data_IF_593570416913
#
_entry.id   IF_593570416913
#
_cell.length_a   1.000
_cell.length_b   1.000
_cell.length_c   1.000
_cell.angle_alpha   90.00
_cell.angle_beta   90.00
_cell.angle_gamma   90.00
#
_symmetry.space_group_name_H-M   'P 1'
#
loop_
_entity.id
_entity.type
_entity.pdbx_description
1 polymer ?
#
# COMPACT_ATOMS: atom_id res chain seq x y z
N UNK A 1 43.56 -51.18 -14.29
CA UNK A 1 44.01 -50.99 -13.06
C UNK A 1 45.57 -51.09 -13.04
N UNK A 2 46.46 -50.05 -12.72
CA UNK A 2 46.07 -49.42 -11.19
C UNK A 2 46.27 -47.78 -11.62
N UNK A 3 45.23 -46.84 -10.89
CA UNK A 3 45.22 -45.61 -10.85
C UNK A 3 46.21 -44.65 -9.86
N UNK A 4 47.88 -44.93 -10.15
CA UNK A 4 48.34 -44.46 -9.36
C UNK A 4 48.31 -42.97 -9.39
N UNK A 5 46.96 -42.66 -8.09
CA UNK A 5 46.81 -40.74 -8.18
C UNK A 5 48.03 -40.37 -7.24
N UNK A 6 49.59 -39.92 -7.95
CA UNK A 6 50.45 -39.79 -6.96
C UNK A 6 50.30 -38.25 -6.61
N UNK A 7 50.81 -38.42 -5.34
CA UNK A 7 50.18 -37.69 -4.66
C UNK A 7 50.95 -36.04 -4.50
N UNK A 8 52.43 -36.68 -4.98
CA UNK A 8 53.23 -35.23 -5.54
C UNK A 8 52.97 -34.73 -6.57
N UNK A 9 52.46 -35.48 -7.40
CA UNK A 9 51.85 -34.26 -9.14
C UNK A 9 50.74 -33.96 -8.82
N UNK A 10 49.93 -34.08 -8.24
CA UNK A 10 48.40 -33.18 -7.88
C UNK A 10 48.97 -31.90 -7.01
N UNK A 11 49.68 -32.04 -6.11
CA UNK A 11 51.04 -31.02 -5.58
C UNK A 11 51.22 -29.94 -6.38
N UNK A 12 51.92 -30.21 -7.26
CA UNK A 12 52.69 -29.51 -7.98
C UNK A 12 51.23 -28.46 -8.73
N UNK A 13 50.67 -29.41 -9.67
CA UNK A 13 49.66 -29.12 -10.22
C UNK A 13 49.01 -27.55 -9.47
N UNK A 14 48.43 -27.90 -8.05
CA UNK A 14 47.78 -27.02 -7.20
C UNK A 14 48.96 -25.69 -6.93
N UNK A 15 50.03 -25.62 -6.77
CA UNK A 15 50.99 -24.97 -6.59
C UNK A 15 51.30 -23.97 -7.95
N UNK A 16 51.07 -24.84 -9.29
CA UNK A 16 51.17 -23.94 -10.45
C UNK A 16 49.98 -23.08 -10.64
N UNK A 17 48.71 -24.01 -10.40
CA UNK A 17 47.84 -23.49 -10.59
C UNK A 17 47.71 -21.88 -9.85
N UNK A 18 47.78 -21.92 -8.63
CA UNK A 18 47.84 -20.54 -7.61
C UNK A 18 49.25 -19.88 -7.91
N UNK A 19 50.23 -20.23 -8.79
CA UNK A 19 51.18 -18.94 -8.83
C UNK A 19 51.14 -18.51 -10.54
N UNK A 20 49.80 -19.20 -11.17
CA UNK A 20 49.89 -18.29 -12.50
C UNK A 20 48.39 -17.76 -12.26
N UNK A 21 47.52 -17.85 -11.58
CA UNK A 21 46.36 -17.27 -11.34
C UNK A 21 46.08 -17.25 -9.83
N UNK A 22 46.84 -16.51 -9.15
CA UNK A 22 46.58 -16.25 -7.79
C UNK A 22 46.48 -14.45 -7.56
N UNK A 23 46.58 -13.84 -8.59
CA UNK A 23 46.33 -12.00 -8.59
C UNK A 23 45.02 -12.10 -8.77
N UNK A 24 44.45 -13.47 -9.92
CA UNK A 24 42.88 -13.34 -10.58
C UNK A 24 42.19 -13.73 -9.19
N UNK A 25 42.20 -14.84 -8.57
CA UNK A 25 42.01 -15.01 -6.97
C UNK A 25 41.71 -14.12 -6.29
N UNK A 26 42.64 -13.43 -6.37
CA UNK A 26 42.59 -12.41 -4.93
C UNK A 26 42.10 -11.38 -5.31
N UNK A 27 41.99 -10.70 -6.82
CA UNK A 27 41.01 -9.78 -7.17
C UNK A 27 39.68 -10.37 -7.23
N UNK A 28 39.35 -11.76 -7.64
CA UNK A 28 37.92 -12.44 -7.08
C UNK A 28 37.53 -12.07 -5.81
N UNK A 29 38.31 -12.76 -5.01
CA UNK A 29 38.06 -12.90 -3.46
C UNK A 29 37.72 -11.22 -2.77
N UNK A 30 38.33 -10.41 -2.88
CA UNK A 30 37.94 -9.10 -2.94
C UNK A 30 36.63 -8.28 -3.26
N UNK A 31 36.41 -8.44 -4.71
CA UNK A 31 35.34 -8.22 -5.20
C UNK A 31 34.11 -8.96 -4.38
N UNK A 32 34.06 -9.82 -4.49
CA UNK A 32 33.16 -11.06 -3.53
C UNK A 32 32.73 -10.68 -2.37
N UNK A 33 33.71 -10.44 -1.20
CA UNK A 33 33.76 -10.02 0.11
C UNK A 33 33.14 -8.32 -0.18
N UNK A 34 33.68 -7.66 -1.00
CA UNK A 34 33.10 -6.13 -1.37
C UNK A 34 31.88 -6.29 -2.06
N UNK A 35 30.98 -7.03 -2.49
CA UNK A 35 29.79 -7.32 -2.84
C UNK A 35 29.01 -7.86 -1.80
N UNK A 36 29.43 -8.89 -0.92
CA UNK A 36 28.68 -9.19 0.22
C UNK A 36 28.30 -8.45 1.34
N UNK A 37 29.41 -7.27 1.53
CA UNK A 37 29.41 -6.29 2.55
C UNK A 37 28.68 -5.18 2.11
N UNK A 38 29.01 -5.12 0.60
CA UNK A 38 27.93 -3.99 0.38
C UNK A 38 26.31 -4.41 0.30
N UNK A 39 26.42 -5.75 -0.28
CA UNK A 39 25.01 -6.02 -0.09
C UNK A 39 23.94 -6.02 1.49
N UNK A 40 24.92 -6.66 2.48
CA UNK A 40 24.41 -6.62 4.24
C UNK A 40 24.61 -5.46 4.29
N UNK A 41 25.08 -4.53 4.14
CA UNK A 41 25.28 -2.68 4.71
C UNK A 41 23.93 -2.53 4.06
N UNK A 42 23.43 -2.56 2.72
CA UNK A 42 21.84 -2.28 2.33
C UNK A 42 21.24 -2.86 3.00
N UNK A 43 21.10 -4.34 3.30
CA UNK A 43 20.26 -4.83 3.54
C UNK A 43 19.99 -4.71 5.25
N UNK A 44 20.55 -4.45 6.21
CA UNK A 44 20.69 -4.01 7.64
C UNK A 44 20.25 -2.65 7.45
N UNK A 45 20.63 -1.36 6.65
CA UNK A 45 19.99 0.15 6.85
C UNK A 45 18.81 0.17 6.41
N UNK A 46 17.89 -1.02 5.39
CA UNK A 46 16.68 -1.12 5.31
C UNK A 46 15.98 -1.65 6.71
N UNK A 47 16.69 -2.80 7.12
CA UNK A 47 16.02 -3.09 8.45
C UNK A 47 15.57 -2.55 9.20
N UNK A 48 16.53 -1.71 10.08
CA UNK A 48 17.02 -0.80 10.86
C UNK A 48 16.12 0.75 10.65
N UNK A 49 15.98 1.26 9.04
CA UNK A 49 14.98 1.74 8.78
C UNK A 49 13.47 1.41 8.71
N UNK A 50 12.86 0.37 8.34
CA UNK A 50 11.93 -0.06 8.84
C UNK A 50 11.33 -0.20 10.06
N UNK A 51 12.19 -0.59 11.20
CA UNK A 51 11.93 -0.72 12.28
C UNK A 51 11.74 0.65 13.15
N UNK A 52 12.81 1.85 12.65
CA UNK A 52 12.63 2.92 12.97
C UNK A 52 11.20 3.48 12.47
N UNK A 53 11.11 3.64 11.34
CA UNK A 53 9.41 3.97 10.41
C UNK A 53 8.21 3.45 11.25
N UNK A 54 8.25 2.18 11.67
CA UNK A 54 7.47 1.17 12.56
C UNK A 54 7.02 1.94 13.87
N UNK A 55 8.02 1.93 14.50
CA UNK A 55 7.84 2.86 15.96
C UNK A 55 7.56 4.09 16.41
N UNK A 56 8.14 5.23 14.92
CA UNK A 56 7.65 6.69 15.22
C UNK A 56 5.91 5.99 14.64
N UNK A 57 5.83 5.61 13.29
CA UNK A 57 4.28 5.28 12.88
C UNK A 57 3.09 4.79 14.39
N UNK A 58 3.65 4.07 15.41
CA UNK A 58 3.14 3.60 16.56
C UNK A 58 3.08 4.88 17.61
N UNK A 59 4.26 5.90 17.63
CA UNK A 59 4.11 6.97 18.71
C UNK A 59 2.98 8.18 17.94
N UNK A 60 3.28 7.70 16.72
CA UNK A 60 2.48 9.14 16.35
C UNK A 60 0.99 8.80 16.25
N UNK A 61 0.69 7.39 15.64
CA UNK A 61 -0.90 7.19 15.92
C UNK A 61 -1.48 7.07 17.67
N UNK A 62 -0.65 6.49 18.50
CA UNK A 62 -0.84 6.44 19.79
C UNK A 62 -1.32 7.53 20.02
N UNK A 63 -0.40 8.66 19.95
CA UNK A 63 -0.79 9.89 20.91
C UNK A 63 -1.67 10.93 19.50
N UNK A 64 -2.20 10.39 18.63
CA UNK A 64 -2.91 11.11 17.32
C UNK A 64 -4.61 11.40 18.22
N UNK A 65 -4.91 12.34 18.63
CA UNK A 65 -6.42 12.92 19.54
C UNK A 65 -6.37 14.23 18.43
N UNK A 66 -7.57 14.46 17.52
CA UNK A 66 -8.16 15.04 16.92
C UNK A 66 -8.48 16.58 17.52
N UNK A 67 -8.91 16.24 19.02
CA UNK A 67 -8.84 17.86 19.84
C UNK A 67 -7.68 18.74 20.31
N UNK A 68 -6.32 17.57 20.10
CA UNK A 68 -4.87 18.35 19.65
C UNK A 68 -4.28 18.68 18.56
N UNK A 69 -4.02 20.23 18.40
CA UNK A 69 -3.77 20.50 16.91
C UNK A 69 -1.74 19.84 16.49
N UNK A 70 -1.42 19.98 17.77
CA UNK A 70 -0.09 19.69 17.41
C UNK A 70 0.15 18.12 17.25
N UNK A 71 -0.42 17.05 17.91
CA UNK A 71 -0.83 15.82 17.57
C UNK A 71 -1.02 15.32 15.78
N UNK A 72 -2.07 16.44 15.35
CA UNK A 72 -2.50 16.09 14.23
C UNK A 72 -1.34 16.86 12.96
N UNK A 73 -0.62 17.80 13.74
CA UNK A 73 0.78 18.89 12.86
C UNK A 73 1.50 17.29 12.36
N UNK A 74 1.86 17.00 13.56
CA UNK A 74 2.66 15.78 13.64
C UNK A 74 2.61 14.60 13.23
N UNK A 75 1.58 14.15 13.04
CA UNK A 75 0.47 12.80 12.10
C UNK A 75 0.92 13.38 10.81
N UNK A 76 0.41 14.99 10.49
CA UNK A 76 0.13 15.17 8.75
C UNK A 76 1.98 15.61 8.56
N UNK A 77 2.90 15.55 9.21
CA UNK A 77 4.68 15.80 9.11
C UNK A 77 4.93 14.41 8.48
N UNK A 78 3.94 13.54 9.65
CA UNK A 78 5.12 12.24 9.15
C UNK A 78 3.95 11.43 8.12
N UNK A 79 3.28 12.04 7.82
CA UNK A 79 1.86 11.34 6.67
C UNK A 79 3.34 12.12 5.18
N UNK A 80 3.56 13.47 4.96
CA UNK A 80 4.46 13.72 3.92
C UNK A 80 5.73 13.11 4.19
N UNK A 81 6.12 12.83 5.23
CA UNK A 81 8.15 12.22 5.40
C UNK A 81 7.95 10.97 5.12
N UNK A 82 7.12 10.29 5.30
CA UNK A 82 7.02 8.81 5.21
C UNK A 82 6.55 7.91 4.35
N UNK A 83 7.68 7.63 3.05
CA UNK A 83 6.77 6.91 1.96
C UNK A 83 6.55 5.10 2.19
N UNK A 84 5.69 4.25 1.64
CA UNK A 84 5.18 2.80 1.88
C UNK A 84 3.85 2.82 2.93
N UNK A 85 3.53 1.97 3.36
CA UNK A 85 2.27 1.38 4.44
C UNK A 85 2.20 1.99 5.57
N UNK A 86 3.48 2.70 6.09
CA UNK A 86 3.07 3.10 7.03
C UNK A 86 2.77 4.82 7.18
N UNK A 87 2.94 5.47 6.10
CA UNK A 87 3.12 6.71 5.47
C UNK A 87 1.24 6.73 5.36
N UNK A 88 0.88 5.77 4.14
CA UNK A 88 -0.21 5.74 3.84
C UNK A 88 -1.64 4.84 4.86
N UNK A 89 -1.01 3.91 5.86
CA UNK A 89 -1.94 4.25 7.23
C UNK A 89 -1.95 5.33 7.94
N UNK A 90 -0.76 6.06 8.21
CA UNK A 90 -0.52 6.97 8.77
C UNK A 90 -2.29 8.29 8.30
N UNK A 91 -1.84 8.33 6.68
CA UNK A 91 -2.81 8.88 6.21
C UNK A 91 -4.04 8.11 6.54
N UNK A 92 -4.66 7.33 6.26
CA UNK A 92 -5.91 6.82 6.53
C UNK A 92 -6.58 7.21 8.36
N UNK A 93 -5.95 7.33 9.43
CA UNK A 93 -5.75 7.27 10.65
C UNK A 93 -6.32 9.18 10.81
N UNK A 94 -5.22 9.89 10.46
CA UNK A 94 -5.40 11.14 10.23
C UNK A 94 -6.53 11.88 9.59
N UNK A 95 -6.67 11.06 8.11
CA UNK A 95 -8.28 11.26 7.58
C UNK A 95 -9.51 11.04 7.85
N UNK A 96 -8.99 9.79 9.31
CA UNK A 96 -10.45 9.65 10.12
C UNK A 96 -10.69 11.01 11.09
N UNK A 97 -9.44 11.07 11.36
CA UNK A 97 -9.90 11.96 12.70
C UNK A 97 -10.25 13.49 12.21
N UNK A 98 -10.31 13.96 11.05
CA UNK A 98 -10.60 15.46 10.08
C UNK A 98 -12.13 14.79 9.83
N UNK A 99 -12.52 13.84 9.09
CA UNK A 99 -13.58 13.12 8.93
C UNK A 99 -14.81 12.96 10.10
N UNK A 100 -14.05 12.56 11.24
CA UNK A 100 -15.20 12.55 12.79
C UNK A 100 -15.49 14.04 13.44
N UNK A 101 -14.62 15.19 12.70
CA UNK A 101 -14.76 16.59 12.72
C UNK A 101 -15.59 16.94 11.46
N UNK A 102 -16.14 16.30 11.27
CA UNK A 102 -16.82 17.32 9.44
C UNK A 102 -15.82 17.81 8.90
N UNK A 103 -14.38 18.24 8.82
CA UNK A 103 -13.56 18.52 8.04
C UNK A 103 -12.99 17.74 6.82
N UNK A 104 -13.97 17.53 6.41
CA UNK A 104 -14.30 16.47 4.73
C UNK A 104 -12.85 16.87 4.07
N UNK A 105 -12.58 18.06 3.84
CA UNK A 105 -11.87 18.67 2.75
C UNK A 105 -10.34 18.28 3.07
N UNK A 106 -10.34 17.99 4.26
CA UNK A 106 -8.41 18.03 5.41
C UNK A 106 -8.91 16.33 4.74
N UNK A 107 -9.99 15.69 5.20
CA UNK A 107 -9.60 14.00 5.24
C UNK A 107 -9.28 13.93 3.74
N UNK A 108 -9.76 14.24 3.08
CA UNK A 108 -9.65 13.80 1.13
C UNK A 108 -8.47 14.09 0.77
N UNK A 109 -7.69 15.23 1.64
CA UNK A 109 -6.16 16.11 1.26
C UNK A 109 -5.29 14.81 1.74
N UNK A 110 -5.50 13.98 3.16
CA UNK A 110 -5.16 13.36 3.85
C UNK A 110 -4.72 11.72 3.05
N UNK A 111 -6.06 11.54 2.57
CA UNK A 111 -6.23 10.13 1.56
C UNK A 111 -5.50 10.39 0.30
N UNK A 112 -5.80 11.35 -0.48
CA UNK A 112 -5.07 11.69 -1.79
C UNK A 112 -3.48 11.29 -1.30
N UNK A 113 -2.65 12.53 0.08
CA UNK A 113 -1.17 12.00 0.07
C UNK A 113 -0.79 10.61 0.31
N UNK A 114 -1.96 10.10 0.69
CA UNK A 114 -1.75 8.26 1.72
C UNK A 114 -1.55 7.68 0.07
N UNK A 115 -2.20 8.05 -0.94
CA UNK A 115 -2.32 7.39 -2.29
C UNK A 115 -0.86 7.66 -3.23
N UNK A 116 -0.28 8.57 -2.72
CA UNK A 116 1.18 8.55 -2.98
C UNK A 116 2.10 8.18 -2.49
N UNK A 117 1.54 7.95 -1.45
CA UNK A 117 3.19 7.41 -0.20
C UNK A 117 3.19 5.82 -0.81
N UNK A 118 1.73 5.00 -1.25
CA UNK A 118 2.09 3.55 -1.45
C UNK A 118 1.93 3.24 -3.18
N UNK A 119 2.69 2.03 -3.24
CA UNK A 119 2.32 1.59 -4.52
C UNK A 119 1.80 -0.25 -4.37
N UNK A 120 1.04 -0.33 -2.93
CA UNK A 120 0.83 -1.53 -2.76
C UNK A 120 -0.98 -1.78 -3.23
N UNK A 121 -1.39 -2.48 -4.11
CA UNK A 121 -2.55 -1.86 -5.16
C UNK A 121 -3.95 -2.12 -3.98
N UNK A 122 -3.58 -3.35 -2.78
CA UNK A 122 -4.96 -3.08 -2.14
C UNK A 122 -5.24 -1.71 -1.17
N UNK A 123 -3.80 -1.15 -0.70
CA UNK A 123 -3.65 -0.09 0.37
C UNK A 123 -4.39 1.28 -0.76
N UNK A 124 -3.93 0.53 -1.90
CA UNK A 124 -4.13 2.16 -2.71
C UNK A 124 -5.97 1.90 -3.07
N UNK A 125 -6.46 0.32 -3.27
CA UNK A 125 -7.94 0.55 -3.44
C UNK A 125 -8.59 0.65 -2.01
N UNK A 126 -8.28 0.93 -0.66
CA UNK A 126 -8.74 1.11 0.38
C UNK A 126 -9.08 2.36 0.49
N UNK A 127 -7.41 3.26 0.68
CA UNK A 127 -7.77 4.83 0.17
C UNK A 127 -8.73 5.36 -0.63
N UNK A 128 -8.76 4.78 -1.91
CA UNK A 128 -9.49 5.41 -2.48
C UNK A 128 -10.81 5.00 -2.23
N UNK A 129 -11.21 4.11 -1.92
CA UNK A 129 -13.01 3.97 -1.53
C UNK A 129 -13.12 5.14 -0.69
N UNK A 130 -12.43 4.58 0.40
CA UNK A 130 -12.72 6.07 1.59
C UNK A 130 -12.51 7.10 1.42
N UNK A 131 -11.74 7.50 0.09
CA UNK A 131 -11.88 8.75 -0.46
C UNK A 131 -12.77 9.09 -1.55
N UNK A 132 -13.35 8.24 -2.37
CA UNK A 132 -14.83 8.27 -3.00
C UNK A 132 -15.67 8.44 -2.15
N UNK A 133 -16.07 8.07 -1.19
CA UNK A 133 -16.89 8.06 -0.03
C UNK A 133 -16.92 10.00 0.56
N UNK A 134 -15.73 10.21 1.37
CA UNK A 134 -15.62 11.47 1.59
C UNK A 134 -15.99 12.51 0.58
N UNK A 135 -15.83 12.32 -0.91
CA UNK A 135 -16.28 12.89 -2.38
C UNK A 135 -17.83 12.97 -2.34
N UNK A 136 -17.98 11.63 -2.28
CA UNK A 136 -19.67 11.79 -2.27
C UNK A 136 -20.09 12.53 -1.12
N UNK A 137 -19.62 12.53 -0.39
CA UNK A 137 -20.11 13.25 0.87
C UNK A 137 -20.31 14.67 0.64
N UNK A 138 -19.17 15.29 0.33
CA UNK A 138 -18.60 16.50 -0.76
C UNK A 138 -19.78 16.81 -1.90
N UNK A 139 -20.41 16.20 -2.38
CA UNK A 139 -21.25 16.84 -3.28
C UNK A 139 -20.80 16.42 -4.48
N UNK A 140 -19.32 16.11 -4.38
CA UNK A 140 -18.37 15.48 -6.02
C UNK A 140 -18.46 14.24 -6.15
N UNK A 141 -19.83 13.74 -6.73
CA UNK A 141 -20.04 12.71 -7.28
C UNK A 141 -18.91 12.53 -8.54
N UNK A 142 -18.82 13.31 -9.10
CA UNK A 142 -18.25 13.12 -11.02
C UNK A 142 -16.47 12.66 -10.34
N UNK A 143 -16.22 13.15 -9.25
CA UNK A 143 -14.62 12.87 -8.67
C UNK A 143 -14.71 11.59 -8.14
N UNK A 144 -15.60 11.31 -7.14
CA UNK A 144 -16.12 9.94 -6.60
C UNK A 144 -15.91 8.91 -7.69
N UNK A 145 -16.83 8.76 -8.60
CA UNK A 145 -16.64 8.04 -9.98
C UNK A 145 -15.28 7.59 -10.75
N UNK A 146 -14.73 9.22 -10.75
CA UNK A 146 -12.85 8.79 -11.33
C UNK A 146 -11.80 8.42 -10.22
N UNK A 147 -12.24 8.47 -8.64
CA UNK A 147 -11.78 7.91 -7.86
C UNK A 147 -11.76 6.17 -8.21
N UNK A 148 -13.05 5.97 -8.18
CA UNK A 148 -13.67 4.38 -8.18
C UNK A 148 -13.01 3.55 -9.51
N UNK A 149 -12.94 4.34 -10.41
CA UNK A 149 -12.23 3.74 -11.60
C UNK A 149 -11.04 3.17 -11.73
N UNK A 150 -10.27 3.80 -10.87
CA UNK A 150 -8.54 3.54 -10.34
C UNK A 150 -8.91 1.84 -9.71
N UNK A 151 -9.79 1.92 -9.00
CA UNK A 151 -9.95 0.61 -8.27
C UNK A 151 -10.46 -0.79 -8.82
N UNK A 152 -8.88 -1.52 -9.35
CA UNK A 152 -9.16 -2.99 -9.76
C UNK A 152 -9.30 -4.22 -9.03
N UNK A 153 -9.43 -5.39 -9.52
CA UNK A 153 -9.49 -6.79 -8.82
C UNK A 153 -11.01 -6.95 -8.54
N UNK A 154 -11.10 -8.19 -8.57
CA UNK A 154 -12.16 -9.08 -8.50
C UNK A 154 -13.05 -9.20 -7.08
N UNK A 155 -11.82 -8.67 -5.92
CA UNK A 155 -12.26 -8.60 -4.72
C UNK A 155 -12.99 -7.35 -4.02
N UNK A 156 -12.63 -6.57 -4.98
CA UNK A 156 -13.17 -5.41 -5.18
C UNK A 156 -14.54 -4.69 -5.36
N UNK A 157 -14.94 -5.67 -6.41
CA UNK A 157 -16.07 -5.13 -7.60
C UNK A 157 -17.23 -5.02 -6.92
N UNK A 158 -17.74 -5.88 -5.68
CA UNK A 158 -19.22 -5.38 -5.13
C UNK A 158 -19.04 -4.15 -4.51
N UNK A 159 -17.50 -4.12 -4.08
CA UNK A 159 -17.55 -2.75 -2.76
C UNK A 159 -17.30 -1.51 -3.74
N UNK A 160 -16.91 -1.37 -4.82
CA UNK A 160 -17.09 -0.73 -5.67
C UNK A 160 -17.90 -0.15 -6.40
N UNK A 161 -18.78 -1.57 -6.46
CA UNK A 161 -20.04 -1.58 -7.15
C UNK A 161 -21.33 -0.54 -5.98
N UNK A 162 -21.18 -1.03 -4.73
CA UNK A 162 -21.75 -0.36 -3.76
C UNK A 162 -21.75 1.52 -3.84
N UNK A 163 -20.39 1.66 -3.35
CA UNK A 163 -19.50 2.58 -3.74
C UNK A 163 -20.08 4.07 -5.19
N UNK A 164 -19.98 2.88 -5.72
CA UNK A 164 -20.75 3.80 -7.28
C UNK A 164 -21.66 4.19 -7.39
N UNK A 165 -22.91 3.14 -7.45
CA UNK A 165 -24.60 3.67 -6.99
C UNK A 165 -25.04 4.75 -5.91
N UNK A 166 -24.22 4.59 -4.89
CA UNK A 166 -23.89 5.67 -3.80
C UNK A 166 -23.75 7.49 -4.31
N UNK A 167 -22.76 7.10 -5.19
CA UNK A 167 -22.11 8.38 -5.94
C UNK A 167 -23.46 8.82 -6.88
N UNK A 168 -23.78 7.82 -7.88
CA UNK A 168 -24.53 7.95 -8.44
C UNK A 168 -25.88 8.41 -8.46
N UNK A 169 -26.20 7.56 -6.95
CA UNK A 169 -27.71 8.25 -6.25
C UNK A 169 -27.85 9.83 -5.88
N UNK A 170 -26.41 10.20 -5.36
CA UNK A 170 -25.95 11.90 -4.70
C UNK A 170 -26.20 12.57 -6.03
N UNK A 171 -26.15 12.03 -7.60
CA UNK A 171 -25.80 13.38 -8.25
C UNK A 171 -27.45 13.37 -9.04
N UNK A 172 -28.94 12.12 -8.09
CA UNK A 172 -29.72 12.00 -9.00
C UNK A 172 -29.79 11.50 -9.81
N UNK A 173 -28.83 10.21 -10.12
CA UNK A 173 -29.19 8.80 -11.51
C UNK A 173 -29.43 7.71 -10.77
N UNK A 174 -30.73 7.96 -10.69
CA UNK A 174 -31.24 6.78 -9.85
C UNK A 174 -31.23 5.36 -10.62
N UNK A 175 -31.07 5.36 -12.40
CA UNK A 175 -30.96 4.11 -13.33
C UNK A 175 -29.93 4.19 -13.19
N UNK A 176 -28.78 4.68 -13.27
CA UNK A 176 -27.18 4.07 -12.70
C UNK A 176 -27.18 3.79 -11.47
N UNK A 177 -27.22 3.76 -10.55
CA UNK A 177 -27.47 3.71 -9.28
C UNK A 177 -27.82 2.29 -9.37
N UNK A 178 -29.26 2.05 -9.81
CA UNK A 178 -29.87 1.02 -9.67
C UNK A 178 -28.80 -0.10 -10.02
N UNK A 179 -28.34 0.34 -11.30
CA UNK A 179 -27.60 -0.81 -12.47
C UNK A 179 -26.12 -1.30 -11.67
N UNK A 180 -25.82 -0.04 -10.95
CA UNK A 180 -24.01 -0.53 -10.26
C UNK A 180 -24.46 -1.12 -9.18
N UNK A 181 -25.46 -1.05 -8.43
CA UNK A 181 -25.83 -2.08 -7.35
C UNK A 181 -26.58 -3.47 -7.91
N UNK A 182 -27.04 -3.73 -9.31
CA UNK A 182 -27.39 -5.26 -9.56
C UNK A 182 -26.35 -5.77 -10.00
N UNK A 183 -24.79 -4.89 -10.51
CA UNK A 183 -23.56 -5.71 -10.83
C UNK A 183 -22.81 -5.86 -9.56
N UNK A 184 -22.87 -5.58 -8.59
CA UNK A 184 -22.77 -5.41 -7.30
C UNK A 184 -23.09 -6.78 -6.56
N UNK A 185 -24.54 -6.63 -7.28
CA UNK A 185 -25.23 -8.13 -6.20
C UNK A 185 -24.85 -9.47 -6.64
N UNK A 186 -24.68 -8.96 -8.49
CA UNK A 186 -24.21 -10.38 -9.23
C UNK A 186 -22.91 -10.53 -9.06
N UNK A 187 -21.94 -9.97 -8.23
CA UNK A 187 -20.76 -10.22 -8.13
C UNK A 187 -20.65 -11.40 -7.04
N UNK A 188 -18.77 -11.72 -6.70
CA UNK A 188 -18.90 -12.32 -5.21
C UNK A 188 -19.36 -11.48 -4.17
N UNK A 189 -20.06 -11.17 -4.08
CA UNK A 189 -19.89 -9.91 -2.86
C UNK A 189 -20.54 -10.97 -1.86
N UNK A 190 -20.25 -10.53 0.06
CA UNK A 190 -20.32 -11.14 1.10
C UNK A 190 -21.96 -11.56 1.12
N UNK A 191 -23.44 -12.09 1.47
CA UNK A 191 -24.23 -12.76 1.99
C UNK A 191 -24.89 -11.03 2.63
N UNK A 192 -23.93 -10.32 3.32
CA UNK A 192 -24.48 -8.80 4.45
C UNK A 192 -24.55 -7.59 3.25
N UNK A 193 -23.47 -7.58 1.94
CA UNK A 193 -23.30 -6.59 1.32
C UNK A 193 -24.18 -6.87 0.47
N UNK A 194 -24.51 -7.97 0.16
CA UNK A 194 -25.81 -8.38 -1.19
C UNK A 194 -27.40 -7.69 -0.74
N UNK A 195 -27.42 -7.95 0.64
CA UNK A 195 -28.61 -7.99 1.11
C UNK A 195 -28.53 -6.25 1.45
N UNK A 196 -28.00 -5.05 1.37
CA UNK A 196 -27.81 -3.87 1.51
C UNK A 196 -27.99 -3.04 0.52
N UNK A 197 -27.30 -4.16 -0.85
CA UNK A 197 -27.39 -3.38 -2.43
C UNK A 197 -28.83 -3.62 -2.77
N UNK A 198 -29.42 -4.80 -1.81
CA UNK A 198 -30.69 -5.30 -3.00
C UNK A 198 -31.80 -3.95 -1.73
N UNK A 199 -31.52 -4.21 -0.74
CA UNK A 199 -32.54 -3.01 0.38
C UNK A 199 -32.37 -1.96 -0.55
N UNK A 200 -31.00 -1.47 -0.88
CA UNK A 200 -30.64 0.17 -2.15
C UNK A 200 -32.04 -0.37 -3.23
N UNK A 201 -31.64 -1.32 -3.79
CA UNK A 201 -32.36 -1.06 -4.95
C UNK A 201 -33.77 -1.30 -4.65
N UNK A 202 -34.47 -1.85 -3.89
CA UNK A 202 -35.60 -1.78 -3.37
C UNK A 202 -36.03 -0.27 -3.15
N UNK A 203 -35.56 0.12 -2.67
CA UNK A 203 -35.88 1.63 -1.84
C UNK A 203 -36.02 2.61 -2.82
N UNK A 204 -35.44 2.35 -4.35
CA UNK A 204 -35.19 3.66 -5.19
C UNK A 204 -36.57 3.71 -5.94
N UNK A 205 -37.61 2.66 -5.76
CA UNK A 205 -39.26 2.60 -6.40
C UNK A 205 -40.20 2.86 -5.74
N UNK A 206 -39.65 3.29 -4.23
CA UNK A 206 -40.83 4.41 -3.75
C UNK A 206 -40.33 5.56 -3.41
#
# INVERSE_FOLDING_TARGET
MEIYENENDQMEAVKRFFAENGKALLVGVVIGIGALLGWRYWNNHKADSAMVTSQEYQKVVTSLNGDKPDTLASAKKFVTDTQGSYGAFAALELAQQYADKSELAKAAAQLQQGLKNTKDANLQAVLSLRLARIQIQQKQADDALKTLDVVKGEGWKAIVADVRGEALLSKGDRKGARDAWSQGVASNASPALREMMQMKINNLSS
#
